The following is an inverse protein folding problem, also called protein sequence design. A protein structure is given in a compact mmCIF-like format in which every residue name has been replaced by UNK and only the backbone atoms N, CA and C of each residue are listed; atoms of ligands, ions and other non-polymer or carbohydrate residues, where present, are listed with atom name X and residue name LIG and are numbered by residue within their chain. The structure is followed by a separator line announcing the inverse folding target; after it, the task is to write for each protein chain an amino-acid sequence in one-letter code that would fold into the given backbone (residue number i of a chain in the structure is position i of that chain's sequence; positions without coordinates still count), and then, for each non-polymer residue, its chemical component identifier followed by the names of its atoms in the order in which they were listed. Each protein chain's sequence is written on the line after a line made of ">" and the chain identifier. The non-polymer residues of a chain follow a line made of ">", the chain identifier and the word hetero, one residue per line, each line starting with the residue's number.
data_IF_454352058179
#
_entry.id   IF_454352058179
#
_cell.length_a   1.000
_cell.length_b   1.000
_cell.length_c   1.000
_cell.angle_alpha   90.00
_cell.angle_beta   90.00
_cell.angle_gamma   90.00
#
_symmetry.space_group_name_H-M   'P 1'
#
loop_
_entity.id
_entity.type
_entity.pdbx_description
1 polymer ?
#
# COMPACT_ATOMS: atom_id res chain seq x y z
N UNK A 1 -15.24 1.05 -19.92
CA UNK A 1 -15.03 2.40 -19.28
C UNK A 1 -15.58 2.37 -18.20
N UNK A 2 -15.91 1.38 -17.38
CA UNK A 2 -16.77 1.56 -16.41
C UNK A 2 -16.19 0.96 -15.22
N UNK A 3 -15.32 0.55 -15.21
CA UNK A 3 -14.53 -0.89 -14.65
C UNK A 3 -13.13 -0.36 -13.84
N UNK A 4 -12.20 0.68 -14.72
CA UNK A 4 -10.60 1.40 -14.68
C UNK A 4 -11.33 2.43 -13.65
N UNK A 5 -12.12 3.29 -14.08
CA UNK A 5 -12.06 4.35 -12.85
C UNK A 5 -12.63 4.15 -11.57
N UNK A 6 -13.22 2.74 -11.67
CA UNK A 6 -13.54 2.13 -10.26
C UNK A 6 -12.24 1.91 -9.28
N UNK A 7 -11.81 1.07 -10.17
CA UNK A 7 -10.32 0.27 -9.72
C UNK A 7 -9.55 1.23 -9.62
N UNK A 8 -9.11 2.48 -9.94
CA UNK A 8 -8.51 3.76 -9.56
C UNK A 8 -9.00 4.41 -8.55
N UNK A 9 -10.15 4.54 -8.23
CA UNK A 9 -10.75 5.40 -6.91
C UNK A 9 -10.53 4.34 -5.59
N UNK A 10 -10.85 2.89 -6.24
CA UNK A 10 -10.75 2.00 -4.93
C UNK A 10 -9.33 1.99 -4.52
N UNK A 11 -8.27 1.98 -5.45
CA UNK A 11 -6.56 2.06 -5.32
C UNK A 11 -6.22 3.07 -4.38
N UNK A 12 -6.93 4.09 -5.18
CA UNK A 12 -6.91 5.58 -4.14
C UNK A 12 -6.89 5.49 -2.42
N UNK A 13 -8.23 4.59 -2.34
CA UNK A 13 -8.98 5.20 -1.50
C UNK A 13 -8.22 3.84 -0.35
N UNK A 14 -7.81 2.31 -0.39
CA UNK A 14 -7.16 1.31 0.24
C UNK A 14 -5.80 1.88 0.40
N UNK A 15 -4.78 2.54 -0.31
CA UNK A 15 -3.68 3.78 -0.61
C UNK A 15 -3.79 4.27 0.35
N UNK A 16 -4.57 5.21 1.23
CA UNK A 16 -5.39 6.14 1.75
C UNK A 16 -5.01 5.43 3.40
N UNK A 17 -5.90 4.59 2.82
CA UNK A 17 -5.74 3.57 4.33
C UNK A 17 -4.69 3.18 4.91
N UNK A 18 -4.00 2.32 4.02
CA UNK A 18 -2.55 1.91 4.43
C UNK A 18 -1.61 3.19 5.17
N UNK A 19 -1.74 3.97 4.18
CA UNK A 19 -0.99 5.45 4.79
C UNK A 19 -1.32 5.66 6.33
N UNK A 20 -2.85 5.89 6.25
CA UNK A 20 -3.38 6.31 8.02
C UNK A 20 -2.79 5.46 9.22
N UNK A 21 -2.90 3.75 8.54
CA UNK A 21 -2.35 2.58 9.65
C UNK A 21 -0.63 2.87 9.60
N UNK A 22 -0.12 3.23 8.71
CA UNK A 22 1.42 3.00 8.68
C UNK A 22 1.88 4.88 9.46
N UNK A 23 1.39 5.82 9.13
CA UNK A 23 1.32 7.07 10.01
C UNK A 23 1.08 6.44 11.13
N UNK A 24 0.23 6.27 11.57
CA UNK A 24 -0.75 6.37 13.27
C UNK A 24 0.51 5.70 13.82
N UNK A 25 1.24 4.67 13.26
CA UNK A 25 2.67 3.82 13.62
C UNK A 25 3.71 4.55 13.71
N UNK A 26 3.64 5.77 13.07
CA UNK A 26 5.23 6.33 12.74
C UNK A 26 6.14 5.91 12.28
N UNK A 27 5.78 5.04 11.07
CA UNK A 27 6.52 4.45 9.94
C UNK A 27 6.95 4.73 9.15
N UNK A 28 6.45 6.23 8.68
CA UNK A 28 6.26 7.05 7.56
C UNK A 28 6.82 8.16 8.09
N UNK A 29 7.45 8.86 6.87
CA UNK A 29 8.03 9.91 6.83
C UNK A 29 7.10 10.78 6.63
N UNK A 30 7.67 12.58 6.25
CA UNK A 30 6.82 13.80 5.84
C UNK A 30 6.86 13.28 4.16
N UNK A 31 7.61 12.39 3.14
CA UNK A 31 7.03 11.71 1.97
C UNK A 31 6.15 11.11 1.91
N UNK A 32 5.77 10.22 2.83
CA UNK A 32 4.68 9.45 2.95
C UNK A 32 5.43 7.42 2.24
N UNK A 33 6.88 7.33 2.46
CA UNK A 33 7.47 6.26 2.16
C UNK A 33 8.11 5.93 3.96
N UNK A 34 8.43 4.37 3.68
CA UNK A 34 8.72 3.88 4.77
C UNK A 34 9.84 4.56 5.12
N UNK A 35 10.90 5.34 5.90
CA UNK A 35 12.19 5.13 6.60
C UNK A 35 12.66 3.69 6.87
N UNK A 36 13.60 3.09 6.06
CA UNK A 36 14.00 1.80 6.37
C UNK A 36 15.52 2.21 5.68
N UNK A 37 16.61 2.14 6.81
CA UNK A 37 18.27 1.96 6.15
C UNK A 37 18.69 1.05 5.67
N UNK A 38 17.84 -0.02 5.76
CA UNK A 38 17.94 -1.80 5.12
C UNK A 38 16.51 -1.91 4.63
N UNK A 39 16.74 -3.01 3.39
CA UNK A 39 15.68 -2.98 2.49
C UNK A 39 14.65 -3.99 3.13
N UNK A 40 14.04 -3.22 4.76
CA UNK A 40 13.34 -4.34 5.76
C UNK A 40 12.26 -3.88 6.15
N UNK A 41 11.21 -4.53 6.25
CA UNK A 41 10.31 -3.91 6.85
C UNK A 41 9.96 -4.28 8.30
N UNK A 42 9.51 -2.95 8.99
CA UNK A 42 9.50 -3.32 10.71
C UNK A 42 8.98 -4.21 11.16
N UNK A 43 9.24 -4.91 11.98
CA UNK A 43 8.41 -6.75 12.49
C UNK A 43 7.05 -6.56 12.27
N UNK A 44 6.65 -5.39 12.89
CA UNK A 44 5.26 -5.09 13.06
C UNK A 44 4.30 -5.26 11.39
N UNK A 45 4.89 -4.79 10.68
CA UNK A 45 4.75 -4.65 9.52
C UNK A 45 4.80 -5.88 8.68
N UNK A 46 5.97 -6.52 9.07
CA UNK A 46 6.45 -7.68 8.58
C UNK A 46 5.49 -8.56 8.39
N UNK A 47 4.84 -9.03 10.01
CA UNK A 47 4.27 -9.93 10.15
C UNK A 47 2.57 -10.06 10.03
N UNK A 48 2.08 -8.38 9.30
CA UNK A 48 1.08 -8.61 9.14
C UNK A 48 0.77 -9.06 7.28
N UNK A 49 2.73 -8.36 7.15
CA UNK A 49 2.18 -8.42 5.29
C UNK A 49 3.18 -9.52 4.98
N UNK A 50 3.17 -10.64 6.33
CA UNK A 50 3.75 -12.04 5.43
C UNK A 50 3.16 -13.30 4.74
N UNK A 51 4.06 -13.15 3.42
CA UNK A 51 3.14 -13.70 2.56
C UNK A 51 3.09 -12.68 1.49
N UNK A 52 2.64 -11.74 1.67
CA UNK A 52 2.43 -10.29 0.93
C UNK A 52 3.31 -9.85 -0.21
N UNK A 53 4.20 -9.09 1.03
CA UNK A 53 5.54 -8.08 0.50
C UNK A 53 6.45 -8.66 1.63
N UNK A 54 7.87 -8.64 0.91
CA UNK A 54 9.19 -8.75 2.13
C UNK A 54 9.60 -7.69 2.41
N UNK A 55 9.77 -6.96 1.51
CA UNK A 55 10.50 -5.88 1.68
C UNK A 55 9.61 -4.65 1.61
N UNK A 56 10.83 -3.73 2.17
CA UNK A 56 10.05 -1.85 2.51
C UNK A 56 10.14 -1.13 0.92
N UNK A 57 10.94 -1.76 -0.13
CA UNK A 57 10.84 -1.28 -1.21
C UNK A 57 9.59 -1.45 -2.14
N UNK A 58 9.32 -3.45 -1.94
CA UNK A 58 7.73 -3.39 -2.32
C UNK A 58 6.82 -3.00 -1.85
N UNK A 59 7.03 -2.31 -0.42
CA UNK A 59 5.55 -1.10 0.32
C UNK A 59 5.61 0.00 -0.45
N UNK A 60 7.13 0.71 -0.47
CA UNK A 60 6.93 1.72 -0.92
C UNK A 60 6.65 1.77 -2.65
N UNK A 61 6.92 0.53 -3.29
CA UNK A 61 6.13 0.94 -4.48
C UNK A 61 4.73 0.45 -4.62
N UNK A 62 4.59 0.05 -3.40
CA UNK A 62 2.56 -0.31 -3.71
C UNK A 62 2.30 1.43 -3.80
N UNK A 63 3.13 1.37 -2.45
CA UNK A 63 2.12 3.63 -2.14
C UNK A 63 2.19 4.16 -3.46
N UNK A 64 3.79 4.37 -3.89
CA UNK A 64 4.30 5.13 -4.96
C UNK A 64 2.91 4.76 -6.44
N UNK A 65 2.49 3.62 -6.28
CA UNK A 65 1.59 3.39 -7.41
C UNK A 65 -0.34 3.95 -7.17
N UNK A 66 -0.61 3.89 -5.38
CA UNK A 66 -1.33 4.54 -4.95
C UNK A 66 -1.49 5.37 -5.35
N UNK A 67 -0.50 6.56 -4.85
CA UNK A 67 0.06 7.97 -5.24
C UNK A 67 -0.91 8.60 -6.51
N UNK A 68 0.03 7.39 -7.66
CA UNK A 68 -0.08 7.90 -8.92
C UNK A 68 -1.48 7.58 -9.36
N UNK A 69 -2.28 6.44 -8.95
CA UNK A 69 -3.58 6.29 -8.65
C UNK A 69 -4.57 7.54 -8.31
N UNK A 70 -4.55 8.49 -6.77
CA UNK A 70 -4.96 9.53 -6.91
C UNK A 70 -5.11 10.57 -7.38
N UNK A 71 -3.56 10.83 -8.11
CA UNK A 71 -3.06 11.61 -9.19
C UNK A 71 -3.79 11.59 -10.22
N UNK A 72 -4.28 10.76 -10.99
CA UNK A 72 -5.06 10.85 -12.14
C UNK A 72 -3.70 10.62 -13.06
N UNK A 73 -2.41 9.97 -12.34
CA UNK A 73 -1.23 9.85 -13.28
C UNK A 73 -1.48 8.49 -14.12
N UNK A 74 -0.57 8.75 -15.58
CA UNK A 74 -1.10 7.88 -15.79
C UNK A 74 -0.61 6.21 -15.49
N UNK A 75 -1.21 4.91 -15.46
CA UNK A 75 -1.00 3.49 -14.68
C UNK A 75 -1.67 2.64 -16.40
N UNK A 76 -0.65 1.92 -16.50
CA UNK A 76 -0.97 0.83 -17.78
C UNK A 76 -2.30 -0.05 -16.97
N UNK A 77 -3.17 -0.99 -17.79
CA UNK A 77 -4.34 -1.90 -17.02
C UNK A 77 -3.87 -2.99 -16.52
N UNK A 78 -2.39 -3.27 -16.61
CA UNK A 78 -1.93 -4.44 -16.06
C UNK A 78 -1.49 -3.79 -14.75
N UNK A 79 -0.42 -2.83 -14.19
CA UNK A 79 -0.20 -2.42 -13.49
C UNK A 79 -1.14 -2.13 -12.08
N UNK A 80 -2.92 -1.59 -12.86
CA UNK A 80 -3.99 -0.94 -12.06
C UNK A 80 -4.33 -2.22 -11.15
N UNK A 81 -4.80 -3.35 -12.12
CA UNK A 81 -5.32 -4.73 -11.74
C UNK A 81 -4.14 -5.24 -10.29
N UNK A 82 -3.15 -5.55 -11.10
CA UNK A 82 -2.00 -5.78 -9.85
C UNK A 82 -2.20 -4.94 -8.54
N UNK A 83 -1.93 -3.66 -8.99
CA UNK A 83 -2.00 -2.37 -7.41
C UNK A 83 -3.38 -2.59 -6.77
N UNK A 84 -4.41 -3.17 -7.73
CA UNK A 84 -5.79 -3.22 -7.35
C UNK A 84 -5.47 -4.48 -6.16
N UNK A 85 -5.49 -5.28 -6.88
CA UNK A 85 -5.29 -6.63 -5.89
C UNK A 85 -4.61 -6.45 -4.77
N UNK A 86 -3.01 -6.28 -4.77
CA UNK A 86 -1.76 -6.14 -3.87
C UNK A 86 -2.33 -4.98 -2.24
N UNK A 87 -2.99 -3.53 -3.15
CA UNK A 87 -3.71 -3.12 -2.37
C UNK A 87 -4.67 -3.24 -1.36
N UNK A 88 -5.77 -3.86 -1.64
CA UNK A 88 -6.52 -4.45 -1.27
C UNK A 88 -5.93 -5.53 -0.18
N UNK A 89 -4.95 -6.27 -0.49
CA UNK A 89 -4.80 -7.35 0.67
C UNK A 89 -3.72 -6.71 1.38
N UNK A 90 -2.85 -5.67 1.15
CA UNK A 90 -2.07 -5.48 2.20
C UNK A 90 -3.11 -4.84 3.28
N UNK A 91 -3.90 -3.53 2.69
CA UNK A 91 -5.02 -2.95 3.46
C UNK A 91 -5.54 -4.22 4.29
N UNK A 92 -6.22 -4.84 4.30
CA UNK A 92 -6.71 -5.96 5.11
C UNK A 92 -6.12 -6.41 6.50
N UNK A 93 -4.56 -7.13 5.88
CA UNK A 93 -3.85 -7.58 6.53
C UNK A 93 -3.26 -6.24 7.80
N UNK A 94 -3.05 -5.55 6.83
CA UNK A 94 -2.72 -4.36 8.37
C UNK A 94 -4.03 -3.62 9.30
N UNK A 95 -5.50 -3.63 8.64
CA UNK A 95 -6.69 -3.50 9.36
C UNK A 95 -7.28 -4.39 10.72
N UNK A 96 -6.68 -5.27 10.41
CA UNK A 96 -7.12 -6.70 11.01
C UNK A 96 -6.60 -6.55 12.43
N UNK A 97 -7.37 -6.49 13.07
CA UNK A 97 -6.85 -6.86 14.65
C UNK A 97 -6.37 -7.89 14.77
N UNK A 98 -4.98 -7.58 14.92
CA UNK A 98 -4.01 -8.95 15.43
C UNK A 98 -4.96 -9.34 16.67
N UNK A 99 -5.01 -10.64 16.80
CA UNK A 99 -5.67 -11.16 17.99
C UNK A 99 -4.99 -11.16 18.90
N UNK A 100 -5.25 -11.13 20.34
CA UNK A 100 -4.73 -10.75 21.63
C UNK A 100 -3.67 -11.94 22.01
#
# INVERSE_FOLDING_TARGET
>A
MGNDMNKRAELANWGSRINVVLREQGLLNANGTLGSERDALPVVVEVALDGLLETSGELNGLLKICKAASNREPLSEVVLDAAHLMAREVCLALEEPRGA
#
